data_IF_033447463113
#
_entry.id   IF_033447463113
#
_cell.length_a   1.000
_cell.length_b   1.000
_cell.length_c   1.000
_cell.angle_alpha   90.00
_cell.angle_beta   90.00
_cell.angle_gamma   90.00
#
_symmetry.space_group_name_H-M   'P 1'
#
loop_
_entity.id
_entity.type
_entity.pdbx_description
1 polymer ?
#
# COMPACT_ATOMS: atom_id res chain seq x y z
N UNK A 1 -3.22 -4.64 -22.91
CA UNK A 1 -3.93 -5.50 -22.06
C UNK A 1 -3.37 -5.63 -20.68
N UNK A 2 -3.59 -5.12 -19.72
CA UNK A 2 -2.75 -4.85 -18.66
C UNK A 2 -2.89 -6.71 -17.84
N UNK A 3 -1.69 -7.08 -17.46
CA UNK A 3 -1.89 -8.55 -17.24
C UNK A 3 -1.09 -8.22 -15.61
N UNK A 4 -0.28 -7.57 -15.03
CA UNK A 4 0.34 -7.55 -13.50
C UNK A 4 -0.37 -6.02 -12.57
N UNK A 5 -0.60 -6.45 -11.51
CA UNK A 5 -0.49 -5.49 -10.70
C UNK A 5 0.44 -5.42 -9.74
N UNK A 6 1.40 -4.48 -9.50
CA UNK A 6 1.89 -4.05 -8.37
C UNK A 6 1.15 -3.33 -7.17
N UNK A 7 0.78 -4.14 -6.40
CA UNK A 7 0.30 -3.45 -5.15
C UNK A 7 1.44 -3.85 -3.67
N UNK A 8 1.31 -2.34 -3.14
CA UNK A 8 1.88 -1.63 -2.19
C UNK A 8 1.14 -0.63 -0.83
N UNK A 9 1.40 -0.36 -0.19
CA UNK A 9 0.88 0.31 1.27
C UNK A 9 1.45 0.61 2.44
N UNK A 10 1.48 1.79 3.20
CA UNK A 10 1.71 1.53 4.62
C UNK A 10 3.29 2.27 4.47
N UNK A 11 3.62 3.01 3.67
CA UNK A 11 4.90 3.54 2.76
C UNK A 11 5.80 4.17 4.23
N UNK A 12 4.39 5.02 4.84
CA UNK A 12 4.88 5.87 6.18
C UNK A 12 5.93 7.04 6.01
N UNK A 13 6.50 7.78 5.07
CA UNK A 13 7.56 8.92 4.44
C UNK A 13 7.64 9.55 6.15
N UNK A 14 8.58 9.57 6.70
CA UNK A 14 8.51 10.27 7.54
C UNK A 14 8.86 11.76 7.81
N UNK A 15 8.78 12.80 8.98
CA UNK A 15 9.07 14.01 8.33
C UNK A 15 10.41 14.41 8.34
N UNK A 16 11.67 13.59 8.70
CA UNK A 16 12.98 14.32 8.95
C UNK A 16 13.77 13.19 9.06
N UNK A 17 13.70 12.23 10.20
CA UNK A 17 14.37 11.68 11.26
C UNK A 17 14.22 9.76 9.99
N UNK A 18 15.38 9.77 9.92
CA UNK A 18 15.44 7.91 9.25
C UNK A 18 14.77 8.20 7.32
N UNK A 19 14.51 9.37 6.81
CA UNK A 19 14.27 9.51 5.55
C UNK A 19 15.64 8.86 4.65
N UNK A 20 16.70 8.71 5.04
CA UNK A 20 17.70 7.99 3.91
C UNK A 20 17.41 6.77 4.29
N UNK A 21 17.17 6.04 5.28
CA UNK A 21 16.87 4.48 5.46
C UNK A 21 15.76 4.13 5.05
N UNK A 22 14.62 5.04 4.71
CA UNK A 22 13.47 4.49 3.80
C UNK A 22 14.19 4.77 2.21
N UNK A 23 14.56 6.04 2.14
CA UNK A 23 14.97 6.25 0.79
C UNK A 23 15.22 4.94 0.00
N UNK A 24 16.55 4.09 0.59
CA UNK A 24 17.14 3.09 0.27
C UNK A 24 16.29 2.08 0.02
N UNK A 25 15.11 1.70 0.72
CA UNK A 25 13.95 1.12 0.91
C UNK A 25 13.31 1.00 -0.40
N UNK A 26 12.72 2.69 -1.18
CA UNK A 26 12.38 3.16 -2.08
C UNK A 26 13.10 2.92 -3.39
N UNK A 27 14.35 2.90 -3.34
CA UNK A 27 14.84 2.86 -4.17
C UNK A 27 15.31 1.13 -4.38
N UNK A 28 15.09 0.41 -3.77
CA UNK A 28 15.06 -0.81 -3.98
C UNK A 28 13.44 -1.36 -4.45
N UNK A 29 12.39 -0.90 -3.94
CA UNK A 29 11.48 -0.80 -4.11
C UNK A 29 11.13 -0.37 -6.12
N UNK A 30 11.02 0.65 -6.25
CA UNK A 30 11.12 1.32 -7.36
C UNK A 30 12.68 0.28 -8.70
N UNK A 31 13.55 -0.28 -8.11
CA UNK A 31 14.46 -1.06 -8.67
C UNK A 31 13.21 -2.22 -9.09
N UNK A 32 12.86 -2.77 -8.07
CA UNK A 32 11.86 -4.06 -8.44
C UNK A 32 10.79 -3.81 -9.40
N UNK A 33 10.14 -2.87 -9.16
CA UNK A 33 8.90 -2.45 -10.33
C UNK A 33 9.69 -1.99 -11.77
N UNK A 34 10.49 -1.58 -11.61
CA UNK A 34 11.31 -1.41 -13.19
C UNK A 34 11.55 -2.96 -13.59
N UNK A 35 12.49 -3.92 -12.95
CA UNK A 35 12.81 -5.35 -13.58
C UNK A 35 11.52 -6.08 -14.28
N UNK A 36 10.23 -6.08 -12.96
CA UNK A 36 8.80 -6.17 -13.09
C UNK A 36 8.42 -6.04 -14.79
N UNK A 37 8.58 -4.57 -15.00
CA UNK A 37 7.90 -3.64 -15.99
C UNK A 37 8.97 -4.00 -17.32
N UNK A 38 10.04 -4.07 -17.01
CA UNK A 38 10.87 -4.45 -18.09
C UNK A 38 10.24 -5.73 -18.57
N UNK A 39 10.13 -6.81 -17.58
CA UNK A 39 9.96 -8.05 -18.14
C UNK A 39 8.52 -8.22 -18.85
N UNK A 40 7.56 -7.33 -18.33
CA UNK A 40 5.91 -7.55 -19.13
C UNK A 40 5.78 -6.75 -19.83
N UNK A 41 6.44 -5.89 -19.84
CA UNK A 41 5.94 -4.37 -20.71
C UNK A 41 5.53 -3.43 -20.09
N UNK A 42 5.75 -1.92 -20.34
CA UNK A 42 5.06 -0.94 -19.45
C UNK A 42 3.68 -0.95 -19.37
N UNK A 43 2.88 -1.10 -20.86
CA UNK A 43 1.45 -1.24 -21.47
C UNK A 43 0.86 -1.85 -20.05
N UNK A 44 1.58 -3.31 -19.79
CA UNK A 44 0.61 -4.41 -19.41
C UNK A 44 1.01 -4.49 -17.69
N UNK A 45 1.63 -3.55 -17.34
CA UNK A 45 2.05 -3.67 -15.61
C UNK A 45 0.87 -1.97 -15.35
N UNK A 46 0.36 -2.09 -14.11
CA UNK A 46 0.29 -0.73 -13.31
C UNK A 46 0.46 -1.30 -11.96
N UNK A 47 0.80 0.08 -10.96
CA UNK A 47 1.07 0.12 -9.33
C UNK A 47 -0.07 0.79 -8.90
N UNK A 48 -0.25 -0.03 -8.03
CA UNK A 48 -1.11 0.12 -7.11
C UNK A 48 -0.91 0.65 -5.37
N UNK A 49 -0.87 2.25 -4.98
CA UNK A 49 -0.57 2.56 -3.58
C UNK A 49 -1.43 2.34 -3.00
N UNK A 50 -2.34 1.46 -2.20
CA UNK A 50 -3.23 1.52 -1.04
C UNK A 50 -3.07 2.43 -0.01
N UNK A 51 -2.63 3.73 0.55
CA UNK A 51 -2.84 4.81 1.43
C UNK A 51 -1.57 4.63 2.05
N UNK A 52 -1.51 5.56 3.06
CA UNK A 52 -0.63 5.53 4.15
C UNK A 52 0.97 6.34 3.65
N UNK A 53 1.28 7.19 2.65
CA UNK A 53 1.77 8.04 1.77
C UNK A 53 3.05 8.34 2.51
N UNK A 54 2.36 9.47 3.35
CA UNK A 54 2.68 10.26 4.99
C UNK A 54 3.14 8.99 6.00
N UNK A 55 3.96 9.38 6.89
CA UNK A 55 4.19 9.32 8.43
C UNK A 55 2.84 9.66 9.29
N UNK A 56 3.27 11.13 8.91
CA UNK A 56 2.49 11.85 10.00
C UNK A 56 1.28 12.85 9.52
N UNK A 57 0.22 13.10 9.75
CA UNK A 57 -0.80 13.84 9.40
C UNK A 57 -0.97 15.44 9.49
N UNK A 58 -0.20 15.54 10.34
CA UNK A 58 0.18 17.09 10.57
C UNK A 58 1.38 18.15 10.60
N UNK A 59 2.39 16.84 10.57
CA UNK A 59 4.08 17.14 10.59
C UNK A 59 4.95 16.75 9.63
N UNK A 60 4.02 17.79 8.29
CA UNK A 60 4.53 17.18 6.55
C UNK A 60 5.57 18.21 7.09
N UNK A 61 7.14 18.18 6.41
CA UNK A 61 8.24 18.73 6.52
C UNK A 61 8.88 18.95 4.70
N UNK A 62 9.60 19.89 4.68
CA UNK A 62 10.35 20.37 2.96
C UNK A 62 10.97 19.00 2.95
N UNK A 63 11.07 18.32 3.85
CA UNK A 63 12.48 16.80 3.59
C UNK A 63 11.15 15.46 3.10
N UNK A 64 10.07 15.30 3.96
CA UNK A 64 8.96 14.47 3.42
C UNK A 64 8.34 15.11 2.45
N UNK A 65 8.50 16.15 1.79
CA UNK A 65 7.70 16.43 0.76
C UNK A 65 9.02 16.33 -0.66
N UNK A 66 9.54 16.60 -0.33
CA UNK A 66 10.82 16.31 -1.52
C UNK A 66 11.06 15.12 -1.74
N UNK A 67 10.77 13.91 -0.63
CA UNK A 67 10.74 12.52 -0.85
C UNK A 67 9.66 11.93 -1.39
N UNK A 68 8.89 12.54 -1.25
CA UNK A 68 7.36 11.73 -2.12
C UNK A 68 7.28 12.50 -2.93
N UNK A 69 8.03 13.83 -3.63
CA UNK A 69 7.65 14.29 -4.98
C UNK A 69 9.02 12.99 -5.76
N UNK A 70 10.25 13.11 -5.21
CA UNK A 70 11.10 12.10 -5.90
C UNK A 70 10.49 10.74 -6.27
N UNK A 71 10.23 9.80 -4.97
CA UNK A 71 9.42 8.94 -5.37
C UNK A 71 8.36 8.42 -6.45
N UNK A 72 7.09 9.92 -6.28
CA UNK A 72 6.28 9.44 -7.30
C UNK A 72 6.85 10.46 -8.79
N UNK A 73 8.40 10.80 -8.46
CA UNK A 73 8.59 11.39 -9.89
C UNK A 73 9.64 10.07 -10.82
N UNK A 74 9.75 9.11 -9.66
CA UNK A 74 10.51 7.98 -10.32
C UNK A 74 9.65 6.98 -10.90
N UNK A 75 8.33 6.56 -10.28
CA UNK A 75 7.30 5.66 -10.74
C UNK A 75 6.60 6.36 -12.10
N UNK A 76 6.46 7.60 -11.95
CA UNK A 76 6.04 8.03 -13.65
C UNK A 76 6.68 7.54 -14.56
N UNK A 77 8.44 7.60 -14.26
CA UNK A 77 9.30 6.82 -15.68
C UNK A 77 8.58 5.90 -15.89
N UNK A 78 8.28 4.70 -14.66
CA UNK A 78 8.40 3.29 -14.73
C UNK A 78 6.88 3.01 -15.19
N UNK A 79 5.85 3.26 -14.82
CA UNK A 79 4.31 2.84 -15.74
C UNK A 79 3.58 3.46 -15.23
N UNK A 80 2.13 3.14 -15.24
CA UNK A 80 0.83 3.92 -14.74
C UNK A 80 0.48 3.47 -13.39
N UNK A 81 0.47 4.66 -12.32
CA UNK A 81 0.70 3.75 -10.84
C UNK A 81 -0.60 5.11 -10.66
N UNK A 82 -1.55 3.95 -9.60
CA UNK A 82 -2.61 4.74 -8.94
C UNK A 82 -2.01 4.74 -7.47
N UNK A 83 -2.78 5.96 -6.89
CA UNK A 83 -2.86 6.43 -5.32
C UNK A 83 -3.77 6.05 -4.62
N UNK A 84 -4.80 6.18 -3.60
CA UNK A 84 -5.30 6.47 -2.59
C UNK A 84 -4.54 6.84 -1.52
N UNK A 85 -5.58 7.81 -0.63
CA UNK A 85 -4.89 8.42 0.26
C UNK A 85 -5.24 7.15 1.85
N UNK A 86 -4.17 7.38 2.89
CA UNK A 86 -4.66 6.85 4.09
C UNK A 86 -5.26 7.30 4.93
N UNK A 87 -5.44 6.55 6.19
CA UNK A 87 -5.66 7.27 7.64
C UNK A 87 -4.46 8.17 8.38
N UNK A 88 -3.39 8.09 7.72
CA UNK A 88 -2.19 9.04 7.70
C UNK A 88 -2.32 10.37 6.86
N UNK A 89 -2.46 10.05 5.49
CA UNK A 89 -2.75 10.95 4.89
C UNK A 89 -3.60 12.48 5.05
N UNK A 90 -4.70 12.07 5.69
CA UNK A 90 -5.88 12.91 5.94
C UNK A 90 -6.19 12.99 7.63
N UNK A 91 -6.79 14.20 8.11
CA UNK A 91 -6.83 14.54 9.28
C UNK A 91 -8.19 13.99 9.73
N UNK A 92 -8.61 12.67 9.99
CA UNK A 92 -9.97 11.78 10.39
C UNK A 92 -11.11 12.59 11.35
N UNK A 93 -10.56 13.49 12.04
CA UNK A 93 -11.22 14.47 13.39
C UNK A 93 -11.52 15.57 12.20
N UNK A 94 -10.97 16.03 11.39
CA UNK A 94 -11.74 17.15 10.28
C UNK A 94 -11.55 17.02 8.93
N UNK A 95 -12.43 16.74 8.19
CA UNK A 95 -12.54 15.79 6.82
C UNK A 95 -12.37 17.14 6.72
N UNK A 96 -12.80 18.72 6.76
CA UNK A 96 -12.88 19.82 5.95
C UNK A 96 -11.59 20.53 5.24
N UNK A 97 -10.15 19.60 6.12
CA UNK A 97 -8.80 19.87 5.54
C UNK A 97 -8.05 19.36 4.65
N UNK A 98 -7.70 19.68 3.50
CA UNK A 98 -7.06 19.62 2.48
C UNK A 98 -5.98 18.16 3.24
N UNK A 99 -5.95 16.86 2.35
CA UNK A 99 -4.99 16.10 2.96
C UNK A 99 -3.75 16.27 2.08
N UNK A 100 -2.80 15.21 3.03
CA UNK A 100 -1.28 16.06 2.28
C UNK A 100 -0.79 15.43 0.97
N UNK A 101 -1.87 14.32 0.57
CA UNK A 101 -1.41 14.36 -0.95
C UNK A 101 -1.68 15.51 -2.12
N UNK A 102 -2.73 15.91 -1.81
CA UNK A 102 -3.66 17.07 -2.83
C UNK A 102 -2.75 18.29 -2.73
N UNK A 103 -2.15 18.68 -2.06
CA UNK A 103 -0.76 19.75 -2.83
C UNK A 103 0.42 19.15 -3.60
N UNK A 104 0.90 17.98 -3.09
CA UNK A 104 1.97 17.07 -3.92
C UNK A 104 1.20 16.89 -5.85
N UNK A 105 0.37 16.86 -5.67
CA UNK A 105 -0.78 16.36 -6.86
C UNK A 105 -1.16 17.86 -7.43
N UNK A 106 -1.32 18.45 -7.09
CA UNK A 106 -1.64 19.90 -7.37
C UNK A 106 -0.63 20.53 -7.95
N UNK A 107 0.83 20.24 -7.28
CA UNK A 107 2.23 21.15 -7.56
C UNK A 107 2.54 20.41 -8.68
N UNK A 108 2.78 18.54 -8.23
CA UNK A 108 3.89 17.90 -8.90
C UNK A 108 2.84 17.71 -10.68
N UNK A 109 3.64 17.17 -11.19
CA UNK A 109 3.05 17.41 -12.64
C UNK A 109 3.62 16.44 -13.29
N UNK A 110 3.02 15.14 -12.92
CA UNK A 110 2.83 13.23 -13.47
C UNK A 110 2.18 13.50 -14.34
N UNK A 111 2.37 12.77 -15.18
CA UNK A 111 1.86 11.81 -16.20
C UNK A 111 1.01 10.31 -16.19
N UNK A 112 1.49 9.74 -15.26
CA UNK A 112 1.37 8.46 -14.91
C UNK A 112 1.05 8.23 -13.73
N UNK A 113 1.29 9.33 -12.50
CA UNK A 113 1.11 8.95 -10.99
C UNK A 113 -0.49 9.84 -10.59
N UNK A 114 -1.44 9.00 -10.92
CA UNK A 114 -3.12 9.58 -10.45
C UNK A 114 -3.59 9.39 -8.95
N UNK A 115 -3.88 10.51 -8.52
CA UNK A 115 -4.31 10.27 -7.48
C UNK A 115 -5.60 9.86 -7.36
N UNK A 116 -6.46 8.99 -7.15
CA UNK A 116 -7.91 8.34 -7.56
C UNK A 116 -8.70 9.56 -6.29
N UNK A 117 -8.43 9.52 -5.01
CA UNK A 117 -9.40 10.41 -4.66
C UNK A 117 -9.82 11.54 -5.39
N UNK A 118 -8.82 12.07 -5.39
CA UNK A 118 -8.84 13.63 -5.64
C UNK A 118 -9.66 13.46 -7.37
N UNK A 119 -9.80 12.64 -7.94
CA UNK A 119 -10.01 11.86 -9.60
C UNK A 119 -11.95 11.94 -9.33
N UNK A 120 -12.06 11.35 -8.23
CA UNK A 120 -13.31 10.36 -7.91
C UNK A 120 -13.90 11.57 -6.90
N UNK A 121 -13.57 13.00 -6.81
CA UNK A 121 -14.14 14.38 -5.94
C UNK A 121 -14.48 13.52 -4.79
N UNK A 122 -13.31 12.85 -4.13
CA UNK A 122 -13.35 12.37 -2.97
C UNK A 122 -14.09 11.57 -2.18
N UNK A 123 -14.80 10.53 -3.06
CA UNK A 123 -15.74 9.60 -3.07
C UNK A 123 -15.37 8.13 -3.75
N UNK A 124 -16.04 7.33 -3.25
CA UNK A 124 -15.16 5.63 -3.33
C UNK A 124 -16.14 6.01 -5.19
N UNK A 125 -15.49 5.27 -5.63
CA UNK A 125 -16.12 5.23 -7.48
C UNK A 125 -15.00 4.27 -7.90
N UNK A 126 -15.59 4.37 -9.22
CA UNK A 126 -14.64 3.49 -10.30
C UNK A 126 -14.24 4.10 -11.53
N UNK A 127 -12.77 3.65 -11.37
CA UNK A 127 -11.61 4.20 -12.16
C UNK A 127 -11.49 2.88 -13.63
N UNK A 128 -11.41 3.25 -14.83
CA UNK A 128 -11.40 2.15 -15.57
C UNK A 128 -10.25 2.62 -16.44
N UNK A 129 -9.52 1.63 -16.80
CA UNK A 129 -8.06 1.58 -17.45
C UNK A 129 -7.84 -0.01 -18.29
N UNK A 130 -8.07 0.33 -19.08
CA UNK A 130 -7.94 -0.75 -20.44
C UNK A 130 -9.03 -1.82 -19.82
N UNK A 131 -8.31 -3.25 -19.03
CA UNK A 131 -9.40 -4.63 -18.90
C UNK A 131 -9.54 -4.20 -17.48
N UNK A 132 -8.80 -3.50 -16.69
CA UNK A 132 -9.41 -3.23 -15.05
C UNK A 132 -10.26 -2.44 -14.98
N UNK A 133 -11.09 -2.45 -13.84
CA UNK A 133 -11.77 -1.57 -13.36
C UNK A 133 -11.24 -1.90 -11.66
N UNK A 134 -10.94 -0.31 -11.49
CA UNK A 134 -10.45 0.39 -9.95
C UNK A 134 -11.31 0.65 -9.27
N UNK A 135 -12.08 0.14 -8.38
CA UNK A 135 -13.04 0.03 -7.11
C UNK A 135 -12.39 0.76 -6.05
N UNK A 136 -12.25 2.24 -5.95
CA UNK A 136 -12.09 2.57 -4.52
C UNK A 136 -12.90 2.53 -3.87
N UNK A 137 -12.55 2.21 -2.19
CA UNK A 137 -13.78 2.45 -0.87
C UNK A 137 -12.78 3.38 -0.60
N UNK A 138 -13.49 4.90 -1.19
CA UNK A 138 -12.60 6.01 0.13
C UNK A 138 -12.68 5.87 1.70
N UNK A 139 -11.79 6.52 2.02
CA UNK A 139 -11.77 6.93 3.26
C UNK A 139 -12.31 8.54 3.65
N UNK A 140 -12.24 9.02 2.56
CA UNK A 140 -13.26 10.44 2.71
C UNK A 140 -15.11 10.12 2.86
N UNK A 141 -15.70 9.26 2.25
CA UNK A 141 -16.90 9.11 2.47
C UNK A 141 -17.10 7.82 3.36
N UNK A 142 -16.21 7.37 4.17
CA UNK A 142 -16.76 6.45 5.12
C UNK A 142 -16.89 4.90 4.00
N UNK A 143 -16.22 4.97 3.55
CA UNK A 143 -15.85 3.40 2.84
C UNK A 143 -17.64 3.17 1.89
N UNK A 144 -18.07 4.06 0.86
CA UNK A 144 -19.48 3.22 0.44
C UNK A 144 -18.91 2.35 -0.32
N UNK A 145 -19.99 1.65 -0.86
CA UNK A 145 -19.50 0.65 -1.74
C UNK A 145 -19.88 1.25 -3.50
N UNK A 146 -18.95 1.30 -4.48
CA UNK A 146 -18.84 1.57 -4.86
C UNK A 146 -20.78 1.10 -6.24
N UNK A 147 -20.66 1.40 -7.30
CA UNK A 147 -21.87 0.88 -8.24
C UNK A 147 -21.40 -0.61 -9.29
N UNK A 148 -20.34 -1.26 -8.37
CA UNK A 148 -19.43 -2.29 -9.07
C UNK A 148 -20.51 -2.91 -10.42
N UNK A 149 -22.01 -3.73 -9.27
CA UNK A 149 -22.78 -4.47 -10.23
C UNK A 149 -23.12 -4.24 -12.00
N UNK A 150 -23.32 -2.37 -11.89
CA UNK A 150 -23.90 -1.66 -12.59
C UNK A 150 -23.17 -1.77 -13.99
N UNK A 151 -21.91 -1.29 -12.97
CA UNK A 151 -20.02 -0.76 -13.90
C UNK A 151 -19.97 -2.40 -14.64
N UNK A 152 -20.49 -3.65 -13.99
CA UNK A 152 -19.96 -4.84 -14.43
C UNK A 152 -20.81 -5.13 -15.58
N UNK A 153 -22.17 -4.97 -15.63
CA UNK A 153 -23.41 -5.16 -16.62
C UNK A 153 -22.80 -4.59 -18.42
N UNK A 154 -21.88 -3.40 -17.85
CA UNK A 154 -21.60 -2.82 -19.25
C UNK A 154 -20.16 -3.34 -19.29
N UNK A 155 -19.23 -3.81 -18.62
CA UNK A 155 -17.89 -4.38 -18.77
C UNK A 155 -17.98 -5.86 -18.35
N UNK A 156 -18.79 -6.78 -18.66
CA UNK A 156 -18.71 -8.30 -17.90
C UNK A 156 -17.25 -8.88 -18.08
N UNK A 157 -16.33 -8.38 -19.14
CA UNK A 157 -15.14 -8.95 -19.16
C UNK A 157 -13.96 -8.75 -18.22
N UNK A 158 -13.99 -7.15 -17.95
CA UNK A 158 -13.09 -6.47 -17.49
C UNK A 158 -13.02 -6.82 -15.81
N UNK A 159 -11.89 -7.54 -15.15
CA UNK A 159 -10.97 -7.34 -13.72
C UNK A 159 -11.63 -6.08 -12.72
N UNK A 160 -12.52 -6.73 -11.74
CA UNK A 160 -12.51 -5.60 -10.87
C UNK A 160 -11.78 -5.48 -9.62
N UNK A 161 -11.11 -4.48 -9.65
CA UNK A 161 -9.67 -4.82 -8.49
C UNK A 161 -10.67 -3.75 -7.40
N UNK A 162 -10.85 -4.04 -6.23
CA UNK A 162 -11.11 -3.16 -4.90
C UNK A 162 -9.89 -2.45 -4.12
N UNK A 163 -9.88 -1.66 -3.93
CA UNK A 163 -8.41 -0.56 -3.56
C UNK A 163 -9.31 0.01 -2.05
N UNK A 164 -8.70 -0.33 -0.68
CA UNK A 164 -9.02 0.24 0.41
C UNK A 164 -7.78 0.71 1.27
N UNK A 165 -7.94 1.61 2.37
CA UNK A 165 -6.93 1.56 3.12
C UNK A 165 -8.44 1.73 4.45
N UNK A 166 -8.35 0.36 5.06
CA UNK A 166 -9.31 0.47 6.72
C UNK A 166 -8.83 -1.14 6.98
N UNK A 167 -9.79 -0.94 8.23
CA UNK A 167 -9.79 -2.03 9.09
C UNK A 167 -10.62 -3.13 7.95
N UNK A 168 -10.76 -4.06 8.34
CA UNK A 168 -11.48 -4.96 7.68
C UNK A 168 -11.97 -6.42 8.67
N UNK A 169 -12.87 -6.53 9.24
CA UNK A 169 -13.03 -7.94 10.11
C UNK A 169 -12.27 -8.93 9.35
N UNK A 170 -11.76 -9.67 10.20
CA UNK A 170 -11.20 -11.00 10.35
C UNK A 170 -9.69 -10.95 10.36
N UNK A 171 -9.17 -9.43 10.27
CA UNK A 171 -7.42 -9.07 9.65
C UNK A 171 -7.04 -8.75 10.96
N UNK A 172 -5.68 -9.34 11.02
CA UNK A 172 -5.10 -10.01 12.48
C UNK A 172 -3.86 -8.72 12.64
N UNK A 173 -3.88 -7.88 12.93
CA UNK A 173 -2.58 -6.66 13.78
C UNK A 173 -1.76 -7.56 14.18
N UNK A 174 -0.76 -6.37 14.14
CA UNK A 174 0.79 -6.50 14.67
C UNK A 174 0.68 -7.13 16.14
N UNK A 175 -0.21 -6.99 16.73
CA UNK A 175 -0.23 -7.61 18.29
C UNK A 175 -1.02 -8.41 18.12
N UNK A 176 -1.42 -9.68 17.31
CA UNK A 176 -2.29 -10.13 17.03
C UNK A 176 -4.05 -10.40 17.45
N UNK A 177 -4.40 -8.93 17.35
CA UNK A 177 -5.87 -8.73 17.71
C UNK A 177 -6.71 -8.88 16.16
N UNK A 178 -8.06 -9.89 16.48
CA UNK A 178 -8.34 -9.48 15.14
C UNK A 178 -9.29 -8.49 15.02
N UNK A 179 -9.46 -8.09 14.13
CA UNK A 179 -10.38 -7.02 13.83
C UNK A 179 -11.97 -7.91 13.74
N UNK A 180 -12.98 -6.90 14.57
CA UNK A 180 -13.90 -7.30 14.71
C UNK A 180 -15.00 -5.99 14.63
N UNK A 181 -14.53 -4.90 14.27
CA UNK A 181 -15.18 -3.77 14.29
C UNK A 181 -15.07 -3.01 12.95
N UNK A 182 -14.39 -3.68 11.70
CA UNK A 182 -14.08 -2.88 10.89
C UNK A 182 -15.41 -3.05 9.82
N UNK A 183 -14.55 -2.60 8.29
CA UNK A 183 -16.05 -3.17 7.33
C UNK A 183 -16.03 -4.60 6.82
N UNK A 184 -16.87 -4.66 7.20
CA UNK A 184 -17.39 -6.19 6.46
C UNK A 184 -17.08 -6.83 4.90
N UNK A 185 -16.32 -7.97 5.01
CA UNK A 185 -15.73 -8.45 3.83
C UNK A 185 -17.14 -8.64 2.49
N UNK A 186 -18.24 -8.84 2.80
CA UNK A 186 -19.23 -8.64 2.48
C UNK A 186 -19.56 -7.62 1.44
N UNK A 187 -19.12 -6.22 1.37
CA UNK A 187 -18.86 -5.31 0.98
C UNK A 187 -17.98 -5.53 -0.44
N UNK A 188 -17.34 -5.95 -0.24
CA UNK A 188 -16.39 -6.23 -1.61
C UNK A 188 -16.65 -7.46 -2.56
N UNK A 189 -17.97 -7.94 -2.36
CA UNK A 189 -18.50 -9.21 -3.12
C UNK A 189 -18.38 -9.17 -4.28
N UNK A 190 -18.40 -8.17 -5.05
CA UNK A 190 -18.79 -8.05 -6.14
C UNK A 190 -17.05 -7.45 -7.02
N UNK A 191 -16.24 -7.67 -6.03
CA UNK A 191 -14.85 -7.13 -6.26
C UNK A 191 -14.14 -8.75 -6.62
N UNK A 192 -13.28 -8.84 -7.69
CA UNK A 192 -12.61 -10.52 -8.13
C UNK A 192 -11.42 -10.30 -7.35
N UNK A 193 -10.80 -9.24 -6.42
CA UNK A 193 -10.09 -9.43 -5.38
C UNK A 193 -9.59 -7.99 -4.92
N UNK A 194 -9.37 -7.81 -3.70
CA UNK A 194 -8.76 -6.37 -3.01
C UNK A 194 -7.56 -6.03 -2.66
N UNK A 195 -7.39 -5.38 -2.66
CA UNK A 195 -5.95 -4.70 -2.31
C UNK A 195 -6.35 -4.22 -1.21
N UNK A 196 -5.74 -4.12 -0.16
CA UNK A 196 -5.70 -3.60 1.17
C UNK A 196 -4.34 -2.77 1.86
N UNK A 197 -4.50 -1.95 2.53
CA UNK A 197 -3.46 -1.49 2.92
C UNK A 197 -3.81 -1.04 4.99
N UNK A 198 -3.64 -0.37 5.64
CA UNK A 198 -3.82 0.14 6.83
C UNK A 198 -2.88 -1.02 7.89
N UNK A 199 -2.96 -2.35 7.99
CA UNK A 199 -2.33 -3.51 8.63
C UNK A 199 -1.28 -3.58 7.88
N UNK A 200 0.26 -3.74 8.63
CA UNK A 200 1.01 -3.83 8.78
C UNK A 200 1.69 -5.25 8.08
N UNK A 201 1.04 -5.85 8.63
CA UNK A 201 1.13 -7.29 8.87
C UNK A 201 0.18 -8.10 7.23
N UNK A 202 1.16 -8.37 6.71
CA UNK A 202 1.03 -9.29 5.26
C UNK A 202 -0.17 -10.44 5.77
N UNK A 203 -1.01 -10.57 4.84
CA UNK A 203 -2.02 -11.45 4.88
C UNK A 203 -2.91 -11.48 4.01
N UNK A 204 -3.71 -12.76 3.95
CA UNK A 204 -4.57 -12.59 3.29
C UNK A 204 -6.18 -13.19 3.96
N UNK A 205 -7.05 -12.54 3.79
CA UNK A 205 -8.94 -13.07 3.97
C UNK A 205 -9.38 -13.19 3.39
N UNK A 206 -10.14 -14.59 3.13
CA UNK A 206 -10.86 -15.26 2.47
C UNK A 206 -12.23 -15.39 2.90
N UNK A 207 -13.21 -14.63 2.60
CA UNK A 207 -14.67 -14.65 2.70
C UNK A 207 -15.09 -14.26 1.79
N UNK A 208 -16.73 -15.35 1.88
CA UNK A 208 -17.82 -14.96 0.40
C UNK A 208 -17.50 -15.33 -0.77
N UNK A 209 -16.06 -16.11 -1.44
CA UNK A 209 -15.66 -15.82 -2.38
C UNK A 209 -14.95 -14.70 -2.87
N UNK A 210 -14.90 -13.56 -2.27
CA UNK A 210 -13.87 -12.47 -2.45
C UNK A 210 -12.36 -12.64 -1.67
N UNK A 211 -11.09 -12.63 -2.25
CA UNK A 211 -9.72 -12.79 -2.00
C UNK A 211 -9.53 -11.65 -1.47
N UNK A 212 -9.20 -10.85 -0.55
CA UNK A 212 -8.85 -9.58 0.24
C UNK A 212 -7.11 -9.72 0.68
N UNK A 213 -6.21 -8.92 0.05
CA UNK A 213 -4.82 -9.24 0.58
C UNK A 213 -4.06 -8.01 1.12
N UNK A 214 -3.82 -7.56 2.36
CA UNK A 214 -2.95 -6.82 3.12
C UNK A 214 -1.53 -6.67 2.21
N UNK A 215 -1.19 -5.88 2.01
CA UNK A 215 -0.11 -5.78 1.11
C UNK A 215 1.17 -5.56 1.85
N UNK A 216 1.16 -5.34 3.48
CA UNK A 216 2.36 -4.71 4.55
C UNK A 216 2.79 -3.93 4.60
N UNK A 217 3.66 -3.14 5.60
CA UNK A 217 4.07 -1.97 5.08
C UNK A 217 5.65 -2.37 4.40
N UNK A 218 6.44 -1.65 3.91
CA UNK A 218 7.72 -1.19 2.94
C UNK A 218 8.76 -1.99 3.51
N UNK A 219 8.71 -1.68 5.13
CA UNK A 219 9.22 -1.68 6.37
C UNK A 219 9.24 -1.51 7.48
N UNK A 220 9.50 -2.56 8.43
CA UNK A 220 9.20 -2.31 9.70
C UNK A 220 9.06 -0.81 10.21
N UNK A 221 8.41 -0.81 10.61
CA UNK A 221 8.35 0.71 11.05
C UNK A 221 8.52 0.94 12.78
N UNK A 222 7.59 -0.46 13.38
CA UNK A 222 8.03 -0.45 14.84
C UNK A 222 8.46 -1.62 15.71
N UNK A 223 8.71 -1.82 16.91
CA UNK A 223 9.00 -2.74 17.48
C UNK A 223 8.02 -4.06 17.47
N UNK A 224 6.96 -3.83 17.74
CA UNK A 224 5.98 -4.73 17.61
C UNK A 224 5.82 -5.57 16.20
N UNK A 225 6.09 -4.88 15.01
CA UNK A 225 6.57 -5.69 13.61
C UNK A 225 7.22 -6.94 13.72
N UNK A 226 7.00 -8.02 12.63
CA UNK A 226 7.94 -9.00 12.56
C UNK A 226 9.74 -8.15 11.88
N UNK A 227 10.38 -8.10 12.21
CA UNK A 227 11.65 -8.17 11.31
C UNK A 227 11.55 -8.49 9.68
N UNK A 228 11.17 -9.17 9.35
CA UNK A 228 10.52 -9.67 7.93
C UNK A 228 9.42 -9.88 7.26
N UNK A 229 9.22 -9.57 6.15
CA UNK A 229 7.87 -9.89 5.58
C UNK A 229 7.66 -8.74 5.08
N UNK A 230 8.36 -7.47 4.71
CA UNK A 230 7.50 -5.97 4.33
C UNK A 230 8.12 -5.86 2.98
N UNK A 231 7.23 -5.21 2.04
CA UNK A 231 7.37 -5.37 0.63
C UNK A 231 5.86 -5.38 0.13
N UNK A 232 5.63 -5.53 -0.80
CA UNK A 232 4.69 -5.62 -2.03
C UNK A 232 4.02 -6.80 -2.33
N UNK A 233 3.07 -6.83 -2.83
CA UNK A 233 2.61 -7.65 -3.76
C UNK A 233 2.13 -7.51 -5.09
N UNK A 234 2.57 -8.30 -5.82
CA UNK A 234 2.28 -8.78 -7.11
C UNK A 234 1.12 -9.65 -7.75
N UNK A 235 0.32 -9.17 -8.34
CA UNK A 235 -1.10 -9.97 -8.98
C UNK A 235 -0.73 -10.08 -10.56
N UNK A 236 -1.30 -11.31 -10.75
CA UNK A 236 -1.19 -11.89 -11.89
C UNK A 236 -2.31 -12.34 -12.21
N UNK A 237 -2.63 -10.99 -13.83
CA UNK A 237 -3.79 -11.65 -14.24
C UNK A 237 -3.86 -12.17 -15.78
N UNK A 238 -2.91 -13.04 -15.76
CA UNK A 238 -2.84 -13.34 -17.56
C UNK A 238 -3.64 -15.24 -17.62
N UNK A 239 -3.98 -15.56 -16.44
CA UNK A 239 -4.40 -16.89 -16.32
C UNK A 239 -6.14 -16.86 -15.82
N UNK A 240 -6.81 -17.35 -16.22
CA UNK A 240 -8.20 -17.99 -15.83
C UNK A 240 -7.89 -17.87 -14.22
N UNK A 241 -7.27 -18.00 -13.80
CA UNK A 241 -7.03 -18.00 -12.25
C UNK A 241 -6.35 -16.65 -11.59
N UNK A 242 -7.11 -15.64 -11.55
CA UNK A 242 -6.17 -14.43 -10.24
C UNK A 242 -4.91 -15.00 -9.35
N UNK A 243 -3.83 -15.00 -9.45
CA UNK A 243 -3.07 -15.28 -8.86
C UNK A 243 -2.06 -13.90 -7.79
N UNK A 244 -1.83 -14.11 -7.00
CA UNK A 244 -0.72 -13.45 -6.41
C UNK A 244 0.65 -13.93 -5.52
N UNK A 245 1.41 -13.34 -5.80
CA UNK A 245 2.98 -13.07 -4.68
C UNK A 245 3.24 -12.00 -3.53
N UNK A 246 3.52 -12.43 -2.59
CA UNK A 246 4.58 -11.70 -1.63
C UNK A 246 6.08 -11.58 -2.17
N UNK A 247 6.26 -9.86 -2.01
CA UNK A 247 7.68 -9.78 -3.00
C UNK A 247 8.45 -8.54 -1.74
N UNK A 248 9.65 -9.97 -1.13
CA UNK A 248 10.08 -8.79 0.23
C UNK A 248 11.27 -7.91 -0.41
N UNK A 249 10.99 -6.85 0.08
CA UNK A 249 11.94 -5.81 -0.15
C UNK A 249 13.20 -6.17 0.88
N UNK A 250 14.19 -6.41 0.80
CA UNK A 250 15.46 -6.59 1.98
C UNK A 250 15.81 -5.36 2.40
N UNK A 251 15.53 -4.54 3.92
CA UNK A 251 16.17 -3.65 4.29
C UNK A 251 17.09 -3.71 5.19
N UNK A 252 18.85 -3.67 4.58
CA UNK A 252 19.73 -3.86 5.03
C UNK A 252 20.18 -2.80 6.10
N UNK A 253 19.47 -1.94 6.22
CA UNK A 253 19.73 -0.72 7.11
C UNK A 253 19.12 -0.78 8.45
N UNK A 254 18.71 -1.86 8.36
CA UNK A 254 18.41 -1.86 9.86
C UNK A 254 17.11 -2.29 10.06
N UNK A 255 16.57 -3.00 11.70
CA UNK A 255 15.43 -2.96 11.82
C UNK A 255 15.18 -2.66 13.65
N UNK A 256 14.14 -3.15 14.15
CA UNK A 256 13.68 -2.89 15.37
C UNK A 256 14.39 -4.79 16.43
N UNK A 257 15.02 -4.85 16.48
CA UNK A 257 15.39 -6.05 17.42
C UNK A 257 14.80 -6.00 19.02
N UNK A 258 14.42 -6.85 19.71
CA UNK A 258 14.27 -7.00 20.98
C UNK A 258 14.92 -8.28 21.61
N UNK A 259 16.00 -7.96 22.14
CA UNK A 259 16.30 -8.80 23.11
C UNK A 259 16.18 -8.93 24.49
N UNK A 260 15.76 -10.55 24.95
CA UNK A 260 15.46 -10.50 26.58
C UNK A 260 16.91 -11.12 27.13
N UNK A 261 17.50 -10.45 27.88
CA UNK A 261 19.03 -10.46 28.75
C UNK A 261 18.24 -11.54 30.27
N UNK A 262 18.40 -11.93 30.14
CA UNK A 262 18.28 -13.02 31.64
C UNK A 262 19.64 -12.80 32.78
N UNK A 263 20.79 -12.65 32.50
CA UNK A 263 21.80 -12.48 33.02
C UNK A 263 22.30 -11.39 32.56
N UNK A 264 23.41 -10.65 33.51
CA UNK A 264 24.12 -9.70 33.29
C UNK A 264 25.69 -10.41 32.53
N UNK A 265 26.13 -11.53 32.54
CA UNK A 265 27.18 -12.62 31.92
C UNK A 265 26.57 -12.89 30.42
N UNK A 266 25.02 -12.90 29.85
CA UNK A 266 24.88 -13.13 28.83
C UNK A 266 25.59 -11.62 27.84
N UNK A 267 25.08 -10.74 28.67
CA UNK A 267 25.56 -9.08 27.56
C UNK A 267 26.71 -9.16 27.41
N UNK A 268 27.84 -9.76 27.88
CA UNK A 268 29.29 -9.64 27.37
C UNK A 268 29.75 -10.91 26.52
N UNK A 269 28.83 -12.17 26.60
CA UNK A 269 29.56 -13.30 25.90
C UNK A 269 28.55 -12.86 24.26
N UNK A 270 27.75 -12.31 24.32
CA UNK A 270 26.87 -11.74 22.63
C UNK A 270 27.50 -10.49 22.01
N UNK A 271 27.97 -9.76 22.32
CA UNK A 271 28.65 -8.62 21.92
C UNK A 271 28.97 -8.55 20.87
N UNK A 272 29.62 -9.58 20.44
CA UNK A 272 30.08 -10.22 19.02
C UNK A 272 29.44 -10.44 18.08
N UNK A 273 28.14 -11.45 18.67
CA UNK A 273 26.93 -11.39 18.07
C UNK A 273 26.11 -10.57 17.86
N UNK A 274 25.77 -9.66 18.65
CA UNK A 274 25.02 -8.16 18.57
C UNK A 274 25.57 -6.97 17.46
N UNK A 275 26.58 -7.41 17.10
CA UNK A 275 27.15 -6.35 15.89
C UNK A 275 27.30 -7.28 14.96
N UNK A 276 26.99 -8.23 14.89
CA UNK A 276 26.73 -8.80 13.49
C UNK A 276 25.49 -9.21 13.03
N UNK A 277 24.54 -8.56 13.80
CA UNK A 277 22.92 -8.69 13.66
C UNK A 277 22.81 -6.84 12.89
#
# INVERSE_FOLDING_TARGET
>A
MITKIIACSDIHIPPYRKIGELHGTLERFIKQCADIVEENGRDNVRIIIAGDVFDAKLSITNESLLEVNWFFSELDKICVTYVIAGNHDLLMSNMDRVDSLTPIFTIGKYNNVHYIDAELEYRSGIISDDNIRICSFSTFDGFQTPQIKAEREKSPDAVYVGVIHGDINGAISVTSYVTENGIEPAVFEDCDFVIAGHIHKRQEIKKNGVRIVYCSSMRQKEFGESVTGHGFVVWNLEDDDITYKFVDIVNEDGGFYKFSVSDKDDIINDKEELINY
#
